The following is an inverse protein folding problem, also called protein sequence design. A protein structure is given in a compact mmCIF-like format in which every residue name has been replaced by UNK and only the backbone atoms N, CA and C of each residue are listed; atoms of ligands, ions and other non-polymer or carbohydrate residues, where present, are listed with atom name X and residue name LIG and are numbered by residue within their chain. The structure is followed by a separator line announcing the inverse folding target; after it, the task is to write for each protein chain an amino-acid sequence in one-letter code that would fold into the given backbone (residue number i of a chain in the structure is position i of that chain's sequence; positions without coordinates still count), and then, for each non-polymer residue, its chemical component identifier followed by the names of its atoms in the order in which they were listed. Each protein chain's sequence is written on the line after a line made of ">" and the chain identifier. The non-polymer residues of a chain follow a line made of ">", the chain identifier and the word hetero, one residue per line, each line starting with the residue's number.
data_IF_633739661166
#
_entry.id   IF_633739661166
#
_cell.length_a   1.000
_cell.length_b   1.000
_cell.length_c   1.000
_cell.angle_alpha   90.00
_cell.angle_beta   90.00
_cell.angle_gamma   90.00
#
_symmetry.space_group_name_H-M   'P 1'
#
loop_
_entity.id
_entity.type
_entity.pdbx_description
1 polymer ?
#
# COMPACT_ATOMS: atom_id res chain seq x y z
N UNK A 1 9.37 -30.16 15.63
CA UNK A 1 9.48 -29.34 16.68
C UNK A 1 10.07 -30.12 18.22
N UNK A 2 11.36 -29.80 18.99
CA UNK A 2 10.97 -30.29 19.92
C UNK A 2 10.15 -30.65 20.83
N UNK A 3 9.79 -31.29 21.50
CA UNK A 3 8.57 -31.47 22.10
C UNK A 3 8.86 -30.97 23.53
N UNK A 4 8.40 -29.84 23.75
CA UNK A 4 8.43 -29.17 24.92
C UNK A 4 7.08 -29.23 25.69
N UNK A 5 7.62 -29.50 27.14
CA UNK A 5 6.37 -30.06 27.92
C UNK A 5 5.87 -27.82 28.59
N UNK A 6 4.25 -28.38 28.70
CA UNK A 6 3.60 -27.33 29.98
C UNK A 6 4.83 -26.56 30.49
N UNK A 7 5.59 -27.27 31.11
CA UNK A 7 6.08 -27.06 32.22
C UNK A 7 7.35 -26.63 31.86
N UNK A 8 7.59 -26.86 30.79
CA UNK A 8 9.04 -25.96 30.20
C UNK A 8 8.99 -25.01 29.79
N UNK A 9 7.40 -25.01 28.91
CA UNK A 9 7.32 -22.85 28.34
C UNK A 9 6.94 -22.42 30.05
N UNK A 10 6.61 -23.03 31.20
CA UNK A 10 6.03 -21.76 32.36
C UNK A 10 7.71 -21.57 32.73
N UNK A 11 8.73 -22.84 32.98
CA UNK A 11 10.18 -22.54 33.03
C UNK A 11 11.23 -21.61 32.62
N UNK A 12 10.48 -21.41 31.55
CA UNK A 12 11.74 -20.51 30.21
C UNK A 12 11.80 -19.48 30.30
N UNK A 13 13.04 -18.41 30.51
CA UNK A 13 13.06 -17.26 30.80
C UNK A 13 12.29 -16.84 29.09
N UNK A 14 12.56 -15.34 29.35
CA UNK A 14 12.33 -14.61 27.63
C UNK A 14 13.92 -14.52 27.49
N UNK A 15 15.03 -14.90 27.52
CA UNK A 15 16.05 -15.07 26.75
C UNK A 15 16.14 -16.34 26.06
N UNK A 16 15.96 -17.08 26.75
CA UNK A 16 16.32 -18.65 25.87
C UNK A 16 14.73 -18.86 25.01
N UNK A 17 13.82 -18.04 25.46
CA UNK A 17 13.05 -18.20 24.11
C UNK A 17 13.23 -17.13 22.74
N UNK A 18 14.27 -15.87 23.32
CA UNK A 18 14.51 -15.51 22.46
C UNK A 18 15.86 -15.51 21.59
N UNK A 19 16.33 -16.06 22.36
CA UNK A 19 18.09 -16.98 21.39
C UNK A 19 17.45 -18.27 20.56
N UNK A 20 16.24 -19.02 20.82
CA UNK A 20 16.46 -20.20 19.77
C UNK A 20 15.63 -19.35 19.20
N UNK A 21 14.54 -18.43 18.92
CA UNK A 21 14.02 -17.75 17.78
C UNK A 21 15.63 -16.94 16.73
N UNK A 22 16.44 -16.53 17.74
CA UNK A 22 17.51 -15.68 16.78
C UNK A 22 18.57 -16.63 15.96
N UNK A 23 18.64 -18.21 16.54
CA UNK A 23 19.64 -18.88 15.91
C UNK A 23 19.31 -19.35 14.57
N UNK A 24 18.12 -19.56 14.04
CA UNK A 24 17.77 -20.17 13.32
C UNK A 24 17.34 -18.82 11.99
N UNK A 25 17.02 -17.81 12.77
CA UNK A 25 16.94 -16.38 10.95
C UNK A 25 18.45 -16.49 10.77
N UNK A 26 19.78 -16.21 11.58
CA UNK A 26 20.88 -15.59 10.80
C UNK A 26 21.54 -16.66 10.28
N UNK A 27 21.05 -17.80 10.09
CA UNK A 27 21.22 -18.95 8.86
C UNK A 27 20.79 -18.83 7.37
N UNK A 28 19.29 -18.54 7.34
CA UNK A 28 18.61 -17.82 6.32
C UNK A 28 18.63 -16.78 5.81
N UNK A 29 19.65 -15.35 6.20
CA UNK A 29 19.22 -14.19 6.30
C UNK A 29 20.75 -13.82 5.39
N UNK A 30 21.41 -14.36 4.59
CA UNK A 30 23.01 -14.64 3.96
C UNK A 30 22.53 -14.34 2.49
N UNK A 31 22.92 -13.10 1.84
CA UNK A 31 22.20 -12.57 0.25
C UNK A 31 22.71 -13.50 -1.00
N UNK A 32 23.98 -14.36 -0.48
CA UNK A 32 24.04 -16.20 -1.42
C UNK A 32 22.68 -16.56 -0.90
N UNK A 33 21.55 -16.55 0.02
CA UNK A 33 21.02 -17.63 0.03
C UNK A 33 19.47 -17.53 -0.30
N UNK A 34 19.12 -16.43 -0.63
CA UNK A 34 17.93 -16.01 -1.69
C UNK A 34 18.09 -17.07 -2.81
N UNK A 35 16.94 -18.01 -3.03
CA UNK A 35 16.48 -18.84 -3.56
C UNK A 35 14.82 -18.90 -3.79
N UNK A 36 14.86 -19.60 -4.57
CA UNK A 36 12.88 -19.59 -4.02
C UNK A 36 12.44 -20.67 -3.00
N UNK A 37 12.83 -21.14 -2.80
CA UNK A 37 13.20 -22.43 -1.83
C UNK A 37 13.24 -21.63 -0.52
N UNK A 38 14.64 -21.13 -0.06
CA UNK A 38 14.36 -19.93 1.13
C UNK A 38 13.21 -19.12 1.38
N UNK A 39 13.16 -18.22 -0.33
CA UNK A 39 11.80 -17.37 0.11
C UNK A 39 10.85 -17.80 0.48
N UNK A 40 10.41 -18.90 -0.33
CA UNK A 40 9.27 -20.04 0.26
C UNK A 40 8.72 -20.17 1.58
N UNK A 41 10.01 -20.34 2.25
CA UNK A 41 10.14 -21.29 3.78
C UNK A 41 10.04 -19.60 4.88
N UNK A 42 10.68 -18.36 4.30
CA UNK A 42 10.54 -17.13 5.23
C UNK A 42 8.81 -17.16 5.06
N UNK A 43 8.31 -16.80 3.70
CA UNK A 43 6.88 -16.18 3.64
C UNK A 43 6.34 -17.22 4.39
N UNK A 44 6.56 -18.52 4.78
CA UNK A 44 5.83 -19.31 5.17
C UNK A 44 5.58 -19.36 6.72
N UNK A 45 6.84 -19.26 7.10
CA UNK A 45 6.73 -18.81 8.57
C UNK A 45 6.70 -17.27 9.17
N UNK A 46 6.71 -16.45 8.00
CA UNK A 46 5.73 -15.37 8.41
C UNK A 46 4.51 -14.91 8.21
N UNK A 47 4.07 -15.78 7.17
CA UNK A 47 2.74 -15.98 7.50
C UNK A 47 2.24 -16.83 9.00
N UNK A 48 2.80 -18.47 9.19
CA UNK A 48 2.35 -19.18 10.44
C UNK A 48 2.71 -18.03 12.15
N UNK A 49 3.69 -17.08 11.51
CA UNK A 49 3.58 -16.16 12.98
C UNK A 49 2.13 -14.97 13.14
N UNK A 50 1.83 -14.83 12.03
CA UNK A 50 0.72 -13.63 11.81
C UNK A 50 -0.61 -14.72 12.45
N UNK A 51 -0.82 -15.90 11.95
CA UNK A 51 -1.64 -16.19 11.72
C UNK A 51 -1.89 -17.01 13.73
N UNK A 52 -0.39 -17.28 14.36
CA UNK A 52 -0.84 -17.08 16.32
C UNK A 52 -1.12 -15.73 16.28
N UNK A 53 -0.18 -14.70 15.85
CA UNK A 53 -0.62 -13.73 16.65
C UNK A 53 -1.96 -13.17 16.24
N UNK A 54 -3.01 -13.42 15.43
CA UNK A 54 -4.07 -13.24 15.10
C UNK A 54 -4.86 -13.82 16.38
N UNK A 55 -4.32 -15.08 16.22
CA UNK A 55 -4.75 -16.38 17.81
C UNK A 55 -4.79 -15.52 18.92
N UNK A 56 -3.90 -14.70 19.15
CA UNK A 56 -3.38 -13.88 20.57
C UNK A 56 -3.86 -12.31 20.36
N UNK A 57 -4.27 -11.82 19.34
CA UNK A 57 -4.84 -10.19 19.74
C UNK A 57 -5.97 -9.96 20.72
N UNK A 58 -6.60 -10.66 21.26
CA UNK A 58 -7.63 -9.95 22.54
C UNK A 58 -6.83 -10.75 24.05
N UNK A 59 -5.48 -10.81 24.28
CA UNK A 59 -5.09 -11.19 25.28
C UNK A 59 -4.72 -9.78 26.19
N UNK A 60 -4.48 -8.74 25.43
CA UNK A 60 -3.83 -7.49 26.21
C UNK A 60 -4.90 -6.88 27.02
N UNK A 61 -6.52 -6.88 26.35
CA UNK A 61 -7.32 -6.45 27.23
C UNK A 61 -8.05 -7.15 28.07
N UNK A 62 -7.77 -8.56 27.55
CA UNK A 62 -8.14 -9.85 28.59
C UNK A 62 -6.97 -9.72 29.78
N UNK A 63 -6.05 -9.42 29.46
CA UNK A 63 -5.06 -9.35 30.49
C UNK A 63 -5.51 -8.14 31.65
N UNK A 64 -5.28 -6.75 30.86
CA UNK A 64 -6.21 -5.84 31.82
C UNK A 64 -7.18 -6.02 32.40
N UNK A 65 -8.49 -6.67 31.64
CA UNK A 65 -9.70 -6.43 32.96
C UNK A 65 -9.21 -7.79 34.60
N UNK A 66 -8.46 -8.50 33.68
CA UNK A 66 -8.45 -9.60 34.95
C UNK A 66 -7.44 -8.89 36.36
N UNK A 67 -6.12 -8.22 35.35
CA UNK A 67 -5.38 -7.23 36.54
C UNK A 67 -5.97 -6.46 37.29
N UNK A 68 -7.20 -5.93 36.77
CA UNK A 68 -8.06 -4.76 36.89
C UNK A 68 -9.13 -5.62 38.40
N UNK A 69 -9.40 -6.73 37.76
CA UNK A 69 -10.42 -7.09 38.95
C UNK A 69 -8.94 -8.25 40.26
N UNK A 70 -8.32 -8.60 39.83
CA UNK A 70 -7.23 -9.26 40.79
C UNK A 70 -6.64 -7.96 42.08
N UNK A 71 -6.60 -6.48 41.64
CA UNK A 71 -6.60 -5.29 42.63
C UNK A 71 -7.55 -4.70 42.88
N UNK A 72 -8.90 -4.93 42.46
CA UNK A 72 -10.02 -5.04 43.30
C UNK A 72 -10.48 -5.92 44.22
N UNK A 73 -10.60 -7.23 43.94
CA UNK A 73 -10.51 -8.36 44.96
C UNK A 73 -9.27 -9.24 45.82
N UNK A 74 -8.15 -8.00 45.93
CA UNK A 74 -6.97 -8.35 46.47
C UNK A 74 -6.23 -9.97 46.52
N UNK A 75 -6.79 -10.29 44.88
CA UNK A 75 -6.29 -11.46 44.67
C UNK A 75 -5.00 -11.66 44.11
N UNK A 76 -4.30 -12.26 45.17
CA UNK A 76 -2.32 -12.85 44.66
C UNK A 76 -2.49 -12.86 43.13
N UNK A 77 -1.33 -12.86 43.22
CA UNK A 77 -0.77 -13.45 41.62
C UNK A 77 -1.14 -14.51 41.26
N UNK A 78 -2.08 -14.81 40.67
CA UNK A 78 -2.95 -16.21 40.59
C UNK A 78 -1.95 -16.92 39.27
N UNK A 79 -2.13 -18.21 39.24
CA UNK A 79 -1.17 -18.94 38.40
C UNK A 79 -1.54 -18.35 36.42
N UNK A 80 -3.50 -17.93 36.84
CA UNK A 80 -3.90 -17.32 35.37
C UNK A 80 -3.24 -16.28 35.06
N UNK A 81 -2.66 -15.67 35.80
CA UNK A 81 -1.95 -14.35 36.16
C UNK A 81 -0.85 -14.24 35.35
N UNK A 82 0.06 -15.19 35.64
CA UNK A 82 1.52 -15.75 35.39
C UNK A 82 1.47 -16.42 33.58
N UNK A 83 0.05 -17.21 33.56
CA UNK A 83 -0.30 -17.42 32.16
C UNK A 83 -0.58 -16.34 30.84
N UNK A 84 -1.08 -15.37 31.53
CA UNK A 84 -1.38 -14.42 30.86
C UNK A 84 -0.42 -13.09 30.36
N UNK A 85 0.51 -13.07 31.65
CA UNK A 85 2.20 -12.25 31.08
C UNK A 85 3.41 -13.48 29.86
N UNK A 86 2.86 -14.30 30.48
CA UNK A 86 4.06 -15.28 29.26
C UNK A 86 3.24 -15.03 27.94
N UNK A 87 2.20 -15.26 27.92
CA UNK A 87 0.95 -14.86 26.53
C UNK A 87 1.60 -13.71 26.00
N UNK A 88 1.54 -12.39 26.83
CA UNK A 88 1.55 -11.13 26.12
C UNK A 88 3.32 -11.44 25.79
N UNK A 89 3.97 -11.35 26.58
CA UNK A 89 5.97 -11.50 26.23
C UNK A 89 5.88 -12.40 24.93
N UNK A 90 5.04 -13.97 24.80
CA UNK A 90 5.49 -14.33 23.55
C UNK A 90 4.57 -13.69 22.38
N UNK A 91 3.28 -12.93 22.69
CA UNK A 91 2.93 -11.75 21.47
C UNK A 91 3.64 -11.27 21.25
N UNK A 92 4.51 -10.19 21.86
CA UNK A 92 5.39 -9.30 21.45
C UNK A 92 6.48 -9.84 21.24
N UNK A 93 7.07 -11.29 21.16
CA UNK A 93 8.55 -11.27 20.56
C UNK A 93 8.23 -11.61 19.37
N UNK A 94 6.76 -12.50 18.94
CA UNK A 94 6.59 -12.97 17.91
C UNK A 94 6.00 -11.25 16.83
N UNK A 95 5.48 -10.14 16.88
CA UNK A 95 5.74 -9.53 16.50
C UNK A 95 6.96 -8.60 16.02
N UNK A 96 7.69 -8.82 16.89
CA UNK A 96 8.98 -8.62 16.88
C UNK A 96 9.71 -9.09 15.73
N UNK A 97 9.55 -10.50 15.75
CA UNK A 97 10.18 -11.70 14.86
C UNK A 97 9.45 -11.56 13.53
N UNK A 98 8.19 -11.63 13.40
CA UNK A 98 7.31 -11.31 12.30
C UNK A 98 8.05 -9.74 11.59
N UNK A 99 7.59 -8.90 12.02
CA UNK A 99 8.86 -7.95 11.33
C UNK A 99 10.30 -8.13 11.25
N UNK A 100 11.08 -8.51 11.74
CA UNK A 100 12.13 -8.82 11.20
C UNK A 100 12.32 -9.84 9.97
N UNK A 101 11.13 -11.05 9.93
CA UNK A 101 11.31 -11.99 8.83
C UNK A 101 10.96 -10.71 7.68
N UNK A 102 9.83 -9.92 7.98
CA UNK A 102 9.61 -9.43 6.90
C UNK A 102 10.83 -8.78 6.50
N UNK A 103 11.28 -7.58 7.10
CA UNK A 103 12.51 -7.23 6.94
C UNK A 103 13.60 -7.92 6.14
N UNK A 104 13.82 -9.17 6.83
CA UNK A 104 14.66 -9.81 5.86
C UNK A 104 14.41 -10.15 4.64
N UNK A 105 13.11 -10.42 4.07
CA UNK A 105 12.99 -11.09 2.62
C UNK A 105 13.01 -9.39 2.07
N UNK A 106 12.27 -8.26 3.22
CA UNK A 106 12.59 -7.44 1.55
C UNK A 106 14.12 -7.01 1.72
N UNK A 107 15.06 -7.46 2.40
CA UNK A 107 16.20 -6.57 2.03
C UNK A 107 17.01 -7.56 1.11
N UNK A 108 16.50 -8.97 1.40
CA UNK A 108 17.16 -10.02 0.56
C UNK A 108 16.92 -9.49 -1.21
N UNK A 109 15.45 -9.39 -1.03
CA UNK A 109 15.01 -9.02 -2.65
C UNK A 109 15.26 -7.67 -3.60
N UNK A 110 15.86 -7.02 -2.76
CA UNK A 110 16.55 -5.46 -2.68
C UNK A 110 17.48 -5.67 -3.23
N UNK A 111 18.78 -6.69 -2.30
CA UNK A 111 19.87 -6.78 -2.82
C UNK A 111 20.26 -7.62 -3.99
N UNK A 112 19.32 -8.46 -4.19
CA UNK A 112 19.45 -9.88 -5.20
C UNK A 112 18.75 -9.66 -6.55
N UNK A 113 18.22 -8.53 -7.26
CA UNK A 113 16.95 -8.47 -8.02
C UNK A 113 16.77 -9.36 -9.09
N UNK A 114 17.80 -9.88 -9.58
CA UNK A 114 17.66 -10.89 -10.65
C UNK A 114 17.39 -12.44 -9.60
N UNK A 115 17.67 -12.78 -8.62
CA UNK A 115 17.10 -13.73 -8.01
C UNK A 115 15.52 -13.24 -7.97
N UNK A 116 15.13 -12.11 -7.35
CA UNK A 116 13.76 -11.86 -6.78
C UNK A 116 13.00 -11.89 -8.06
N UNK A 117 13.68 -11.44 -9.61
CA UNK A 117 12.85 -11.50 -10.60
C UNK A 117 12.75 -12.86 -11.07
N UNK A 118 13.23 -13.87 -10.99
CA UNK A 118 13.14 -15.77 -11.20
C UNK A 118 12.50 -16.10 -10.00
N UNK A 119 12.32 -15.62 -8.92
CA UNK A 119 11.31 -15.89 -7.70
C UNK A 119 9.84 -15.57 -8.35
N UNK A 120 9.30 -14.29 -8.79
CA UNK A 120 8.74 -13.99 -9.09
C UNK A 120 7.60 -14.48 -10.42
N UNK A 121 8.86 -15.13 -11.22
CA UNK A 121 8.49 -15.53 -12.38
C UNK A 121 7.61 -17.10 -11.90
N UNK A 122 8.52 -17.54 -11.34
CA UNK A 122 8.09 -18.91 -11.05
C UNK A 122 6.86 -18.95 -10.25
N UNK A 123 6.56 -17.92 -9.18
CA UNK A 123 5.43 -17.87 -8.56
C UNK A 123 4.20 -17.31 -8.80
N UNK A 124 4.12 -16.96 -10.30
CA UNK A 124 3.19 -16.34 -11.95
C UNK A 124 2.73 -17.72 -12.41
N UNK A 125 3.94 -18.13 -12.27
CA UNK A 125 3.65 -19.65 -13.32
C UNK A 125 2.82 -20.56 -12.25
N UNK A 126 3.64 -20.88 -11.14
CA UNK A 126 2.78 -22.29 -10.11
C UNK A 126 1.75 -21.89 -9.56
N UNK A 127 1.37 -19.90 -9.50
CA UNK A 127 0.10 -19.98 -8.78
C UNK A 127 -0.91 -20.24 -10.20
N UNK A 128 -0.96 -20.28 -11.70
CA UNK A 128 -1.06 -20.19 -12.89
C UNK A 128 -1.48 -22.11 -13.04
N UNK A 129 -0.51 -22.66 -12.41
CA UNK A 129 -0.55 -23.98 -12.55
C UNK A 129 -1.48 -24.58 -11.41
N UNK A 130 -1.58 -23.51 -10.27
CA UNK A 130 -2.39 -24.19 -9.01
C UNK A 130 -4.02 -24.02 -9.14
N UNK A 131 -4.35 -23.28 -10.28
CA UNK A 131 -5.83 -23.21 -10.11
C UNK A 131 -6.76 -22.51 -9.29
N UNK A 132 -6.05 -21.59 -8.73
CA UNK A 132 -6.43 -20.44 -7.59
C UNK A 132 -8.05 -20.14 -8.01
N UNK A 133 -8.47 -20.43 -7.27
CA UNK A 133 -9.86 -19.68 -7.46
C UNK A 133 -10.06 -18.26 -6.77
N UNK A 134 -9.35 -17.29 -8.26
CA UNK A 134 -9.57 -16.13 -8.09
C UNK A 134 -10.45 -14.91 -7.84
N UNK A 135 -11.64 -15.80 -8.55
CA UNK A 135 -13.37 -15.44 -8.59
C UNK A 135 -13.97 -15.59 -7.64
N UNK A 136 -13.31 -16.73 -6.76
CA UNK A 136 -14.00 -16.54 -5.08
C UNK A 136 -13.28 -15.74 -4.23
N UNK A 137 -12.23 -14.79 -4.50
CA UNK A 137 -11.03 -13.96 -3.42
C UNK A 137 -10.96 -12.75 -4.04
N UNK A 138 -11.34 -12.39 -5.40
CA UNK A 138 -11.38 -11.29 -5.78
C UNK A 138 -12.64 -10.82 -6.58
N UNK A 139 -13.60 -9.43 -6.64
CA UNK A 139 -14.29 -9.53 -7.69
C UNK A 139 -14.59 -9.40 -9.05
N UNK A 140 -13.36 -8.57 -9.48
CA UNK A 140 -12.49 -8.30 -10.33
C UNK A 140 -11.38 -8.68 -11.25
N UNK A 141 -10.09 -9.33 -10.00
CA UNK A 141 -8.80 -9.49 -10.39
C UNK A 141 -9.27 -10.85 -11.01
N UNK A 142 -7.99 -11.49 -11.97
CA UNK A 142 -7.90 -12.56 -12.83
C UNK A 142 -6.15 -13.11 -12.70
N UNK A 143 -6.24 -13.92 -12.95
CA UNK A 143 -4.82 -14.52 -12.79
C UNK A 143 -3.97 -13.89 -14.03
N UNK A 144 -4.50 -13.90 -14.76
CA UNK A 144 -4.00 -12.69 -15.71
C UNK A 144 -3.25 -11.54 -15.47
N UNK A 145 -3.64 -10.92 -14.55
CA UNK A 145 -3.88 -9.68 -14.03
C UNK A 145 -2.36 -9.50 -13.21
N UNK A 146 -2.16 -11.15 -12.61
CA UNK A 146 -1.03 -11.05 -11.64
C UNK A 146 -0.08 -11.14 -12.80
N UNK A 147 0.34 -11.55 -13.64
CA UNK A 147 1.53 -11.73 -14.98
C UNK A 147 1.88 -10.35 -15.26
N UNK A 148 1.32 -9.35 -15.01
CA UNK A 148 1.42 -7.76 -15.32
C UNK A 148 2.56 -7.11 -14.29
N UNK A 149 2.62 -7.45 -13.24
CA UNK A 149 3.91 -7.70 -12.19
C UNK A 149 5.00 -8.32 -12.29
N UNK A 150 5.35 -9.26 -13.41
CA UNK A 150 6.40 -9.90 -14.11
C UNK A 150 7.55 -8.29 -14.81
N UNK A 151 8.96 -9.29 -14.25
CA UNK A 151 10.18 -8.03 -14.56
C UNK A 151 9.47 -7.34 -15.93
N UNK A 152 9.54 -5.89 -15.75
CA UNK A 152 9.54 -5.57 -17.06
C UNK A 152 8.13 -5.36 -17.92
N UNK A 153 7.50 -5.72 -17.33
CA UNK A 153 5.57 -5.42 -17.33
C UNK A 153 5.53 -4.58 -16.96
N UNK A 154 4.17 -3.53 -17.88
CA UNK A 154 3.46 -2.56 -17.14
C UNK A 154 2.28 -3.46 -16.46
N UNK A 155 1.58 -2.52 -15.34
CA UNK A 155 0.51 -2.82 -14.74
C UNK A 155 -0.46 -3.06 -15.32
N UNK A 156 -1.43 -3.21 -14.87
CA UNK A 156 -2.96 -3.30 -15.84
C UNK A 156 -3.73 -2.23 -15.02
N UNK A 157 -4.91 -1.66 -15.31
CA UNK A 157 -5.61 -0.94 -14.28
C UNK A 157 -6.38 -2.24 -13.14
N UNK A 158 -6.34 -3.69 -13.53
CA UNK A 158 -6.71 -4.04 -11.80
C UNK A 158 -6.22 -4.61 -11.00
N UNK A 159 -4.92 -4.50 -11.37
CA UNK A 159 -3.84 -4.46 -10.19
C UNK A 159 -3.88 -3.20 -9.72
N UNK A 160 -4.02 -2.01 -10.43
CA UNK A 160 -3.79 -1.05 -9.56
C UNK A 160 -5.01 -0.98 -8.65
N UNK A 161 -5.90 -0.95 -9.32
CA UNK A 161 -7.56 -0.57 -9.03
C UNK A 161 -7.50 -1.64 -7.48
N UNK A 162 -6.92 -2.61 -7.74
CA UNK A 162 -7.17 -3.36 -6.23
C UNK A 162 -6.53 -2.84 -5.15
N UNK A 163 -5.45 -2.16 -5.74
CA UNK A 163 -3.95 -1.98 -4.38
C UNK A 163 -4.68 -0.41 -4.23
N UNK A 164 -5.16 0.00 -4.46
CA UNK A 164 -6.04 1.71 -4.35
C UNK A 164 -6.78 1.12 -3.00
N UNK A 165 -8.09 0.13 -3.63
CA UNK A 165 -8.99 -0.60 -3.15
C UNK A 165 -8.64 -1.05 -1.54
N UNK A 166 -7.42 -1.76 -1.55
CA UNK A 166 -6.96 -2.27 -0.41
C UNK A 166 -6.33 -1.50 0.56
N UNK A 167 -5.22 -0.49 -0.02
CA UNK A 167 -4.62 0.35 0.54
C UNK A 167 -5.35 1.33 1.21
N UNK A 168 -6.25 1.84 0.74
CA UNK A 168 -6.77 3.18 0.95
C UNK A 168 -8.21 2.55 2.04
N UNK A 169 -8.92 1.59 1.79
CA UNK A 169 -9.80 0.90 3.21
C UNK A 169 -9.64 1.08 4.48
N UNK A 170 -8.90 1.13 4.91
CA UNK A 170 -8.34 1.49 6.55
C UNK A 170 -7.82 2.56 6.54
N UNK A 171 -7.35 3.71 5.64
CA UNK A 171 -6.36 5.01 5.62
C UNK A 171 -7.64 6.09 5.83
N UNK A 172 -7.14 7.25 5.88
CA UNK A 172 -7.37 8.60 5.65
C UNK A 172 -7.93 8.68 4.64
N UNK A 173 -7.20 7.98 3.11
CA UNK A 173 -7.38 8.31 1.82
C UNK A 173 -8.50 7.77 0.90
N UNK A 174 -9.16 8.57 0.29
CA UNK A 174 -10.07 8.18 -0.21
C UNK A 174 -9.69 7.80 -2.17
N UNK A 175 -9.46 6.49 -1.67
CA UNK A 175 -8.84 5.95 -3.13
C UNK A 175 -9.32 5.74 -4.38
N UNK A 176 -9.67 6.75 -5.44
CA UNK A 176 -10.56 6.19 -6.79
C UNK A 176 -9.88 5.49 -7.78
N UNK A 177 -11.16 4.80 -8.43
CA UNK A 177 -10.78 4.24 -9.45
C UNK A 177 -10.05 4.75 -11.04
N UNK A 178 -10.00 3.74 -11.69
CA UNK A 178 -10.02 4.60 -12.84
C UNK A 178 -10.53 4.44 -14.23
N UNK A 179 -11.71 3.86 -13.48
CA UNK A 179 -13.46 3.95 -14.40
C UNK A 179 -13.43 5.09 -13.87
N UNK A 180 -13.54 6.17 -12.52
CA UNK A 180 -14.24 7.17 -12.08
C UNK A 180 -13.11 8.55 -12.80
N UNK A 181 -11.93 8.35 -12.86
CA UNK A 181 -10.57 9.09 -13.80
C UNK A 181 -11.56 9.46 -14.83
N UNK A 182 -11.08 8.23 -15.62
CA UNK A 182 -11.85 8.18 -16.73
C UNK A 182 -13.45 9.44 -16.90
N UNK A 183 -14.40 9.12 -16.06
CA UNK A 183 -15.83 9.94 -16.45
C UNK A 183 -15.57 11.08 -15.69
N UNK A 184 -15.01 11.71 -15.07
CA UNK A 184 -14.94 13.00 -13.70
C UNK A 184 -14.02 13.45 -14.51
N UNK A 185 -12.60 13.30 -15.24
CA UNK A 185 -11.73 14.44 -15.31
C UNK A 185 -11.08 14.49 -16.72
N UNK A 186 -11.87 13.54 -17.64
CA UNK A 186 -11.41 13.33 -19.18
C UNK A 186 -12.55 13.36 -20.19
N UNK A 187 -12.78 13.99 -20.98
CA UNK A 187 -13.17 13.78 -22.44
C UNK A 187 -13.27 12.23 -22.95
N UNK A 188 -12.49 11.74 -22.98
CA UNK A 188 -11.89 10.12 -23.32
C UNK A 188 -11.96 8.92 -22.62
N UNK A 189 -11.46 7.74 -23.17
CA UNK A 189 -11.14 6.71 -22.43
C UNK A 189 -9.69 6.71 -22.10
N UNK A 190 -9.19 7.36 -22.97
CA UNK A 190 -7.48 7.23 -23.20
C UNK A 190 -6.60 8.12 -21.82
N UNK A 191 -7.68 9.19 -21.28
CA UNK A 191 -6.89 10.02 -20.45
C UNK A 191 -5.73 10.89 -21.32
N UNK A 192 -6.22 11.67 -22.35
CA UNK A 192 -5.63 12.31 -23.19
C UNK A 192 -6.26 13.99 -23.23
N UNK A 193 -7.57 13.82 -23.01
CA UNK A 193 -8.02 15.21 -23.40
C UNK A 193 -8.80 15.54 -22.18
N UNK A 194 -8.41 16.22 -21.06
CA UNK A 194 -8.92 16.14 -19.35
C UNK A 194 -9.95 17.79 -20.21
N UNK A 195 -11.05 17.91 -18.98
CA UNK A 195 -11.88 18.63 -19.32
C UNK A 195 -11.56 20.19 -19.31
N UNK A 196 -12.26 20.84 -20.44
CA UNK A 196 -11.95 21.87 -20.73
C UNK A 196 -13.56 22.64 -20.18
N UNK A 197 -14.23 22.21 -20.42
CA UNK A 197 -15.65 23.12 -19.91
C UNK A 197 -16.34 22.20 -18.37
N UNK A 198 -16.30 23.47 -17.42
CA UNK A 198 -16.90 22.75 -16.18
C UNK A 198 -18.37 23.58 -16.34
N UNK A 199 -19.21 22.89 -16.30
CA UNK A 199 -20.87 22.85 -16.04
C UNK A 199 -20.79 22.43 -14.34
N UNK A 200 -21.04 23.61 -13.55
CA UNK A 200 -21.37 23.90 -12.42
C UNK A 200 -22.53 23.66 -11.93
N UNK A 201 -23.70 23.62 -12.74
CA UNK A 201 -25.51 23.06 -12.27
C UNK A 201 -25.87 21.86 -12.91
N UNK A 202 -25.01 20.78 -13.56
CA UNK A 202 -24.99 19.64 -14.31
C UNK A 202 -25.68 18.40 -13.56
N UNK A 203 -26.19 17.44 -14.00
CA UNK A 203 -26.20 16.24 -13.75
C UNK A 203 -24.52 15.72 -12.95
N UNK A 204 -23.58 16.04 -14.01
CA UNK A 204 -22.21 15.97 -13.57
C UNK A 204 -21.83 16.17 -12.33
N UNK A 205 -21.87 17.22 -11.86
CA UNK A 205 -21.64 17.66 -9.81
C UNK A 205 -22.54 16.63 -9.61
N UNK A 206 -24.12 16.07 -9.79
CA UNK A 206 -24.28 15.21 -8.94
C UNK A 206 -24.02 13.68 -9.00
N UNK A 207 -23.58 13.17 -10.30
CA UNK A 207 -23.20 12.12 -10.59
C UNK A 207 -21.43 11.79 -9.85
N UNK A 208 -21.08 13.10 -9.73
CA UNK A 208 -19.82 13.09 -9.22
C UNK A 208 -19.34 13.10 -7.70
N UNK A 209 -21.05 13.89 -6.61
CA UNK A 209 -20.86 13.54 -5.33
C UNK A 209 -21.66 12.33 -4.98
N UNK A 210 -22.48 11.20 -5.69
CA UNK A 210 -22.92 10.29 -5.69
C UNK A 210 -21.81 9.55 -5.53
N UNK A 211 -20.98 9.57 -6.88
CA UNK A 211 -19.80 8.39 -6.82
C UNK A 211 -18.73 8.60 -5.45
N UNK A 212 -18.20 9.89 -4.94
CA UNK A 212 -17.85 9.94 -3.50
C UNK A 212 -18.44 9.34 -2.67
N UNK A 213 -19.85 9.86 -2.22
CA UNK A 213 -20.74 8.90 -1.68
C UNK A 213 -20.63 7.35 -1.38
N UNK A 214 -20.52 6.79 -2.47
CA UNK A 214 -20.63 5.39 -2.88
C UNK A 214 -19.14 4.89 -2.56
N UNK A 215 -18.05 5.76 -2.33
CA UNK A 215 -16.91 4.96 -2.32
C UNK A 215 -16.67 5.24 -0.73
N UNK A 216 -16.80 6.23 -0.31
CA UNK A 216 -16.85 6.34 1.14
C UNK A 216 -17.67 5.50 2.07
N UNK A 217 -18.36 4.47 1.81
CA UNK A 217 -19.64 3.25 2.14
C UNK A 217 -18.23 2.12 1.77
N UNK A 218 -17.19 2.01 1.16
CA UNK A 218 -16.21 0.89 0.83
C UNK A 218 -15.29 1.36 2.16
N UNK A 219 -14.93 2.23 2.73
CA UNK A 219 -14.26 2.53 3.89
C UNK A 219 -14.09 1.98 5.15
N UNK A 220 -13.27 1.37 5.52
CA UNK A 220 -13.68 0.83 7.15
C UNK A 220 -13.25 2.00 8.23
N UNK A 221 -12.92 3.21 7.89
CA UNK A 221 -13.02 4.62 8.76
C UNK A 221 -13.66 5.38 7.54
N UNK A 222 -14.86 5.82 7.56
CA UNK A 222 -15.32 6.92 6.93
C UNK A 222 -14.86 8.22 6.73
N UNK A 223 -13.56 8.73 7.84
CA UNK A 223 -12.92 10.12 7.99
C UNK A 223 -11.90 10.08 7.10
N UNK A 224 -12.20 10.44 5.80
CA UNK A 224 -10.70 10.90 4.99
C UNK A 224 -10.65 12.24 4.59
N UNK A 225 -9.34 12.82 4.60
CA UNK A 225 -8.82 14.19 4.32
C UNK A 225 -8.47 13.90 3.13
N UNK A 226 -7.76 13.03 2.52
CA UNK A 226 -6.99 12.85 0.70
C UNK A 226 -7.87 12.32 0.48
N UNK A 227 -7.38 12.10 -1.27
CA UNK A 227 -8.02 11.38 -2.25
C UNK A 227 -6.75 11.55 -3.21
N UNK A 228 -7.00 9.91 -3.68
CA UNK A 228 -5.72 9.77 -4.69
C UNK A 228 -6.78 9.01 -5.79
N UNK A 229 -5.85 9.30 -7.20
CA UNK A 229 -6.52 9.33 -8.36
C UNK A 229 -5.73 8.84 -9.58
N UNK A 230 -5.70 7.53 -9.39
CA UNK A 230 -4.68 6.97 -10.75
C UNK A 230 -5.27 7.43 -12.18
N UNK A 231 -4.02 7.62 -13.03
CA UNK A 231 -4.54 7.84 -14.03
C UNK A 231 -3.29 6.97 -15.32
N UNK A 232 -4.05 6.51 -16.63
CA UNK A 232 -3.52 5.82 -17.41
C UNK A 232 -4.04 6.82 -18.46
N UNK A 233 -2.55 7.55 -19.47
CA UNK A 233 -2.71 7.96 -20.29
C UNK A 233 -2.53 6.89 -21.40
N UNK A 234 -2.82 6.13 -22.04
CA UNK A 234 -3.15 5.20 -22.98
C UNK A 234 -2.08 5.55 -24.38
N UNK A 235 -2.07 7.03 -24.68
CA UNK A 235 -1.35 7.36 -25.66
C UNK A 235 0.25 7.62 -25.52
N UNK A 236 0.44 7.60 -24.09
CA UNK A 236 1.98 7.60 -24.07
C UNK A 236 2.21 6.17 -23.28
N UNK A 237 0.85 5.59 -22.71
CA UNK A 237 1.05 4.35 -22.12
C UNK A 237 2.01 4.70 -20.67
N UNK A 238 1.74 5.59 -19.90
CA UNK A 238 2.22 5.84 -18.87
C UNK A 238 0.91 6.08 -17.72
N UNK A 239 1.50 5.61 -16.56
CA UNK A 239 0.94 5.70 -15.25
C UNK A 239 1.60 6.91 -14.35
N UNK A 240 0.38 7.57 -14.07
CA UNK A 240 0.63 8.73 -12.94
C UNK A 240 -0.60 8.77 -12.20
N UNK A 241 -0.53 9.69 -11.06
CA UNK A 241 -1.38 9.93 -10.04
C UNK A 241 -1.91 11.69 -9.97
N UNK A 242 -3.05 11.94 -9.15
CA UNK A 242 -3.11 13.08 -8.25
C UNK A 242 -3.28 12.89 -7.47
N UNK A 243 -3.19 13.67 -6.33
CA UNK A 243 -3.32 13.70 -4.55
C UNK A 243 -4.05 15.18 -4.88
N UNK A 244 -5.03 15.31 -3.67
CA UNK A 244 -6.04 16.18 -3.06
C UNK A 244 -5.50 15.82 -1.39
N UNK A 245 -5.26 16.77 -1.13
CA UNK A 245 -5.06 16.95 0.66
C UNK A 245 -5.76 17.77 0.85
N UNK A 246 -7.01 17.61 1.75
CA UNK A 246 -7.72 18.57 2.47
C UNK A 246 -7.54 19.39 3.41
N UNK A 247 -6.02 18.25 4.47
CA UNK A 247 -6.08 19.15 5.50
C UNK A 247 -4.29 20.04 5.37
N UNK A 248 -3.25 19.54 4.28
CA UNK A 248 -2.42 20.39 3.38
C UNK A 248 -3.04 21.24 2.87
N UNK A 249 -4.06 21.60 2.48
CA UNK A 249 -4.78 22.56 1.59
C UNK A 249 -3.56 21.67 -0.23
N UNK A 250 -3.30 20.36 -0.81
CA UNK A 250 -2.54 20.77 -2.18
C UNK A 250 -3.08 19.99 -2.81
N UNK A 251 -3.48 20.35 -3.89
CA UNK A 251 -3.44 19.66 -5.46
C UNK A 251 -1.85 19.28 -6.20
N UNK A 252 -1.89 17.56 -6.12
CA UNK A 252 -0.70 17.26 -6.55
C UNK A 252 -0.40 16.46 -7.52
N UNK A 253 0.45 16.39 -8.96
CA UNK A 253 0.25 15.82 -9.88
C UNK A 253 1.28 15.39 -9.34
N UNK A 254 1.16 13.52 -9.74
CA UNK A 254 2.74 13.03 -9.06
C UNK A 254 3.10 12.12 -10.61
N UNK A 255 4.33 12.38 -11.05
CA UNK A 255 4.54 11.25 -12.77
C UNK A 255 5.97 11.86 -12.16
N UNK A 256 6.21 10.11 -12.29
CA UNK A 256 7.74 9.46 -12.00
C UNK A 256 8.67 10.01 -13.37
N UNK A 257 7.94 9.94 -14.81
CA UNK A 257 8.39 10.05 -15.68
C UNK A 257 9.59 11.26 -15.82
N UNK A 258 10.65 10.94 -15.92
CA UNK A 258 11.93 11.93 -16.11
C UNK A 258 11.85 12.90 -16.98
N UNK A 259 11.43 12.38 -18.62
CA UNK A 259 11.08 13.45 -19.69
C UNK A 259 10.38 14.74 -19.10
N UNK A 260 9.21 13.77 -18.73
CA UNK A 260 7.86 14.97 -17.90
C UNK A 260 8.65 16.14 -17.13
N UNK A 261 9.22 15.68 -16.23
CA UNK A 261 9.71 16.52 -15.19
C UNK A 261 11.21 17.60 -16.00
N UNK A 262 11.96 17.12 -16.70
CA UNK A 262 12.74 18.43 -17.25
C UNK A 262 12.22 18.96 -18.55
N UNK A 263 11.32 18.80 -18.84
CA UNK A 263 10.15 19.75 -19.86
C UNK A 263 9.37 20.50 -18.75
N UNK A 264 9.14 20.54 -17.42
CA UNK A 264 8.75 21.27 -16.59
C UNK A 264 9.76 22.10 -16.31
N UNK A 265 10.53 21.58 -15.55
CA UNK A 265 11.36 22.59 -15.04
C UNK A 265 11.39 24.20 -15.09
N UNK A 266 10.88 24.64 -16.33
CA UNK A 266 11.98 25.81 -17.04
C UNK A 266 10.45 26.39 -17.38
N UNK A 267 9.77 25.55 -17.25
CA UNK A 267 7.91 26.17 -17.83
C UNK A 267 7.23 26.95 -17.53
N UNK A 268 6.90 28.50 -17.88
CA UNK A 268 5.66 28.86 -17.16
C UNK A 268 4.64 28.26 -17.30
N UNK A 269 3.84 28.20 -15.46
CA UNK A 269 2.71 27.28 -15.71
C UNK A 269 1.99 26.60 -16.37
N UNK A 270 1.17 28.12 -17.40
CA UNK A 270 0.53 27.32 -18.43
C UNK A 270 0.70 26.46 -19.62
N UNK A 271 2.35 26.28 -19.29
CA UNK A 271 3.17 25.40 -20.35
C UNK A 271 3.87 24.58 -19.75
N UNK A 272 3.32 24.27 -18.69
CA UNK A 272 3.53 23.09 -18.02
C UNK A 272 2.58 21.97 -18.45
N UNK A 273 3.50 20.86 -18.75
CA UNK A 273 2.70 19.20 -19.07
C UNK A 273 1.79 19.21 -17.87
N UNK A 274 0.42 18.78 -17.94
CA UNK A 274 -0.48 18.43 -16.79
C UNK A 274 -1.39 19.58 -16.28
N UNK A 275 -0.98 20.86 -16.95
CA UNK A 275 -1.72 21.85 -16.23
C UNK A 275 -3.12 22.15 -16.73
N UNK A 276 -3.68 21.74 -18.02
CA UNK A 276 -4.64 21.64 -18.12
C UNK A 276 -5.84 19.91 -17.27
N UNK A 277 -4.92 19.17 -16.46
CA UNK A 277 -5.55 18.37 -15.80
C UNK A 277 -5.62 19.21 -14.11
N UNK A 278 -4.99 19.62 -13.87
CA UNK A 278 -4.33 20.85 -13.23
C UNK A 278 -5.96 21.35 -12.88
N UNK A 279 -6.33 21.98 -13.56
CA UNK A 279 -7.72 22.66 -13.79
C UNK A 279 -8.72 22.31 -13.59
N UNK A 280 -8.89 20.72 -14.14
CA UNK A 280 -10.01 19.85 -14.03
C UNK A 280 -9.96 19.38 -12.30
N UNK A 281 -9.04 19.19 -12.17
CA UNK A 281 -8.46 18.74 -10.52
C UNK A 281 -9.24 20.00 -9.33
N UNK A 282 -8.72 21.27 -9.72
CA UNK A 282 -9.65 22.72 -9.22
C UNK A 282 -10.36 22.51 -9.12
N UNK A 283 -11.76 22.54 -10.05
CA UNK A 283 -13.49 22.27 -10.24
C UNK A 283 -13.39 21.02 -9.20
N UNK A 284 -13.44 19.91 -9.78
CA UNK A 284 -13.28 18.78 -8.71
C UNK A 284 -13.00 18.69 -6.82
N UNK A 285 -11.92 19.64 -6.72
CA UNK A 285 -11.68 20.17 -5.26
C UNK A 285 -13.11 20.79 -4.83
N UNK A 286 -13.61 21.83 -5.37
CA UNK A 286 -14.09 22.82 -4.74
C UNK A 286 -15.88 22.04 -5.07
N UNK A 287 -16.28 20.93 -6.23
CA UNK A 287 -17.10 20.17 -5.88
C UNK A 287 -16.88 19.01 -4.74
N UNK A 288 -16.27 18.40 -4.24
CA UNK A 288 -15.95 17.36 -3.47
C UNK A 288 -16.09 18.32 -1.82
N UNK A 289 -15.10 19.42 -1.84
CA UNK A 289 -15.46 20.80 -0.94
C UNK A 289 -16.72 20.76 -0.29
N UNK A 290 -17.57 21.09 -1.27
CA UNK A 290 -19.09 21.50 -1.39
C UNK A 290 -19.65 20.26 -0.46
N UNK A 291 -19.77 19.12 -0.93
CA UNK A 291 -20.30 17.67 -0.71
C UNK A 291 -19.58 17.57 0.73
N UNK A 292 -18.39 17.73 1.07
CA UNK A 292 -17.64 17.69 2.60
C UNK A 292 -18.96 18.85 3.87
N UNK A 293 -18.88 20.42 2.83
CA UNK A 293 -19.63 21.46 3.42
C UNK A 293 -18.83 22.16 4.07
N UNK A 294 -17.47 22.25 3.23
CA UNK A 294 -16.17 22.92 3.61
C UNK A 294 -16.43 23.93 1.85
N UNK A 295 -16.01 25.43 2.30
CA UNK A 295 -15.79 26.58 1.57
C UNK A 295 -14.24 26.49 0.95
N UNK A 296 -14.31 26.35 -0.61
CA UNK A 296 -13.23 25.89 -1.58
C UNK A 296 -13.35 26.43 -2.48
N UNK A 297 -12.68 27.47 -2.96
CA UNK A 297 -12.62 28.88 -4.17
C UNK A 297 -10.77 29.14 -4.57
N UNK A 298 -11.18 28.29 -5.72
CA UNK A 298 -9.68 27.77 -6.37
C UNK A 298 -9.60 28.82 -7.71
N UNK A 299 -10.73 28.44 -8.60
CA UNK A 299 -10.59 29.00 -9.55
C UNK A 299 -10.70 30.57 -9.43
N UNK A 300 -9.40 31.44 -10.18
CA UNK A 300 -9.56 32.59 -10.57
C UNK A 300 -9.31 33.25 -8.93
N UNK A 301 -8.72 32.63 -8.14
CA UNK A 301 -8.29 33.15 -6.85
C UNK A 301 -7.05 32.88 -6.56
N UNK A 302 -5.99 34.13 -6.62
CA UNK A 302 -4.89 34.24 -6.52
C UNK A 302 -4.43 34.48 -4.96
N UNK A 303 -5.37 34.54 -4.06
CA UNK A 303 -5.82 34.48 -2.60
C UNK A 303 -5.63 33.28 -1.90
N UNK A 304 -5.58 32.47 -2.62
CA UNK A 304 -6.07 30.93 -1.81
C UNK A 304 -4.71 30.73 -1.57
N UNK A 305 -5.36 29.81 -0.21
CA UNK A 305 -4.21 29.09 0.93
C UNK A 305 -3.76 27.76 0.06
N UNK A 306 -4.47 27.19 -1.18
CA UNK A 306 -4.18 26.10 -1.35
C UNK A 306 -2.95 26.47 -2.72
N UNK A 307 -2.13 25.19 -2.27
CA UNK A 307 -1.02 24.38 -3.18
C UNK A 307 -1.11 23.74 -4.00
N UNK A 308 -1.36 24.38 -5.92
CA UNK A 308 -2.16 23.79 -7.31
C UNK A 308 -0.37 23.69 -7.83
N UNK A 309 -0.03 22.47 -7.99
CA UNK A 309 1.18 22.06 -8.80
C UNK A 309 0.89 20.96 -9.31
N UNK A 310 1.31 20.95 -10.97
CA UNK A 310 0.62 20.50 -12.25
C UNK A 310 2.29 19.12 -12.55
N UNK A 311 2.71 19.10 -11.77
CA UNK A 311 3.73 18.33 -11.42
C UNK A 311 5.05 18.66 -10.52
N UNK A 312 4.70 17.87 -9.53
CA UNK A 312 5.41 17.95 -8.10
C UNK A 312 6.10 16.97 -8.53
N UNK A 313 7.93 17.52 -7.77
CA UNK A 313 9.23 16.24 -7.31
C UNK A 313 9.00 15.16 -6.65
N UNK A 314 8.99 14.35 -7.57
CA UNK A 314 9.05 12.96 -6.81
C UNK A 314 10.17 11.95 -7.69
N UNK A 315 10.42 10.77 -6.66
CA UNK A 315 11.64 9.90 -7.03
C UNK A 315 11.26 9.70 -8.62
N UNK A 316 12.25 9.97 -9.28
CA UNK A 316 12.00 9.25 -10.52
C UNK A 316 11.74 8.07 -11.00
N UNK A 317 11.33 7.32 -12.04
CA UNK A 317 11.77 6.44 -12.65
C UNK A 317 13.00 6.25 -13.53
N UNK A 318 13.87 5.22 -13.64
CA UNK A 318 15.20 4.80 -14.82
C UNK A 318 14.54 4.33 -15.64
N UNK A 319 13.62 3.92 -15.70
CA UNK A 319 13.42 2.74 -16.57
C UNK A 319 11.77 3.18 -17.36
N UNK A 320 11.61 2.36 -18.57
CA UNK A 320 10.18 2.78 -18.85
C UNK A 320 8.84 1.87 -18.76
N UNK A 321 8.71 1.22 -17.73
CA UNK A 321 8.02 0.34 -17.29
C UNK A 321 7.19 0.04 -16.38
N UNK A 322 8.29 0.77 -15.06
CA UNK A 322 7.46 0.97 -13.67
C UNK A 322 7.09 1.99 -13.18
N UNK A 323 6.54 2.87 -14.13
CA UNK A 323 5.32 3.95 -13.93
C UNK A 323 4.24 3.20 -13.01
N UNK A 324 3.85 1.71 -13.30
CA UNK A 324 2.85 1.61 -12.52
C UNK A 324 3.00 1.91 -11.44
N UNK A 325 4.64 0.68 -10.83
CA UNK A 325 4.91 0.40 -9.50
C UNK A 325 5.16 1.79 -8.89
N UNK A 326 5.96 2.35 -9.24
CA UNK A 326 6.22 4.05 -8.91
C UNK A 326 5.46 5.11 -8.20
N UNK A 327 3.62 4.77 -8.89
CA UNK A 327 2.15 5.20 -9.03
C UNK A 327 1.82 4.83 -7.41
N UNK A 328 2.12 3.28 -7.66
CA UNK A 328 1.95 2.49 -6.46
C UNK A 328 2.29 2.86 -5.23
N UNK A 329 3.90 2.99 -4.85
CA UNK A 329 4.39 3.20 -4.17
C UNK A 329 3.96 4.85 -3.63
N UNK A 330 4.01 6.18 -4.47
CA UNK A 330 3.43 7.05 -4.44
C UNK A 330 2.01 6.88 -3.27
N UNK A 331 1.13 6.20 -3.51
CA UNK A 331 -0.09 5.79 -2.61
C UNK A 331 0.47 4.89 -1.09
N UNK A 332 1.10 4.41 -1.47
CA UNK A 332 1.98 3.73 -0.47
C UNK A 332 2.82 4.64 0.68
N UNK A 333 3.18 5.58 0.13
CA UNK A 333 3.46 6.49 0.73
C UNK A 333 2.97 7.47 1.37
N UNK A 334 1.37 8.18 1.01
CA UNK A 334 0.34 8.65 1.06
C UNK A 334 -0.07 8.24 2.34
N UNK A 335 -0.65 6.36 2.37
CA UNK A 335 -1.43 5.91 3.31
C UNK A 335 -0.36 6.24 4.20
N UNK A 336 0.85 5.68 4.34
CA UNK A 336 1.87 5.63 5.68
C UNK A 336 2.09 6.29 6.02
N UNK A 337 2.78 7.58 5.58
CA UNK A 337 3.55 8.63 6.13
C UNK A 337 2.75 9.85 5.40
N UNK A 338 1.66 10.03 4.80
CA UNK A 338 0.74 11.02 4.94
C UNK A 338 1.31 12.07 3.32
N UNK A 339 2.80 12.06 3.47
CA UNK A 339 3.12 12.66 1.94
C UNK A 339 4.17 11.89 1.38
N UNK A 340 4.68 12.04 -0.04
CA UNK A 340 6.34 11.43 -0.22
C UNK A 340 7.21 11.62 0.23
N UNK A 341 7.99 10.67 0.86
CA UNK A 341 9.51 10.53 2.20
C UNK A 341 10.61 10.04 0.80
N UNK A 342 11.29 11.38 0.51
CA UNK A 342 12.26 10.87 0.06
C UNK A 342 13.99 10.70 0.73
N UNK A 343 13.61 10.44 2.07
CA UNK A 343 14.49 10.33 3.37
C UNK A 343 15.58 8.98 2.76
N UNK A 344 16.36 8.60 2.61
CA UNK A 344 17.11 7.64 2.60
C UNK A 344 17.43 6.53 3.46
N UNK A 345 17.48 7.31 4.80
CA UNK A 345 17.22 6.63 5.71
C UNK A 345 15.96 5.42 5.90
N UNK A 346 15.17 5.93 5.52
CA UNK A 346 13.91 4.52 5.13
C UNK A 346 14.08 3.68 4.70
N UNK A 347 13.68 2.75 5.86
CA UNK A 347 14.17 0.91 5.59
C UNK A 347 14.10 1.04 3.63
N UNK A 348 14.32 -0.38 3.37
CA UNK A 348 14.49 -0.32 2.21
C UNK A 348 12.90 -0.80 1.36
N UNK A 349 12.27 -1.30 1.68
CA UNK A 349 11.20 -2.06 1.87
C UNK A 349 9.92 -0.29 1.67
N UNK A 350 10.64 0.65 1.82
CA UNK A 350 9.93 1.95 1.79
C UNK A 350 10.75 3.06 1.16
N UNK A 351 11.40 2.93 0.44
CA UNK A 351 12.38 3.63 -0.74
C UNK A 351 12.10 3.70 -2.13
N UNK A 352 11.99 4.07 -2.60
CA UNK A 352 12.10 4.70 -4.07
C UNK A 352 13.36 3.82 -4.42
N UNK A 353 13.55 2.64 -4.86
CA UNK A 353 14.93 2.63 -5.50
C UNK A 353 14.59 2.31 -7.19
N UNK A 354 16.13 2.01 -7.64
CA UNK A 354 16.54 2.38 -9.23
C UNK A 354 15.97 0.58 -9.86
N UNK A 355 15.68 -0.09 -9.25
CA UNK A 355 15.15 -1.55 -9.12
C UNK A 355 13.89 -1.84 -8.41
N UNK A 356 12.40 -1.90 -9.31
CA UNK A 356 11.98 -2.00 -8.60
C UNK A 356 10.56 -3.61 -8.39
N UNK A 357 12.07 -4.43 -8.70
CA UNK A 357 11.36 -6.21 -8.78
C UNK A 357 11.23 -6.80 -7.39
N UNK A 358 12.14 -6.09 -6.19
CA UNK A 358 12.00 -6.29 -5.04
C UNK A 358 10.00 -6.14 -4.60
N UNK A 359 9.64 -5.04 -5.56
CA UNK A 359 8.13 -4.20 -4.56
C UNK A 359 7.23 -5.23 -5.98
N UNK A 360 7.53 -5.49 -6.96
CA UNK A 360 6.51 -6.41 -7.73
C UNK A 360 6.38 -7.91 -7.05
N UNK A 361 7.47 -8.31 -6.52
CA UNK A 361 7.19 -9.72 -5.98
C UNK A 361 6.59 -9.39 -4.68
N UNK A 362 6.72 -8.45 -3.74
CA UNK A 362 6.03 -8.26 -2.92
C UNK A 362 4.39 -7.96 -3.56
N UNK A 363 4.12 -7.38 -3.98
CA UNK A 363 2.88 -6.98 -4.82
C UNK A 363 2.21 -8.10 -4.73
N UNK A 364 2.92 -9.18 -5.85
CA UNK A 364 2.83 -10.29 -6.13
C UNK A 364 2.15 -11.51 -5.17
N UNK A 365 3.20 -11.61 -4.54
CA UNK A 365 2.82 -12.52 -2.90
C UNK A 365 1.44 -11.90 -1.91
N UNK A 366 0.77 -10.18 -1.66
CA UNK A 366 -0.10 -9.88 -1.04
C UNK A 366 -1.21 -10.41 -1.83
N UNK A 367 -1.34 -10.48 -3.31
CA UNK A 367 -2.44 -11.24 -3.90
C UNK A 367 -2.42 -12.66 -3.96
N UNK A 368 -1.25 -13.26 -4.00
CA UNK A 368 -1.44 -14.36 -3.90
C UNK A 368 -1.63 -14.80 -2.37
N UNK A 369 -1.11 -14.49 -1.00
CA UNK A 369 -1.58 -14.59 -0.25
C UNK A 369 -3.21 -14.78 0.19
N UNK A 370 -3.59 -13.32 -0.12
CA UNK A 370 -5.48 -13.57 -0.54
C UNK A 370 -6.37 -14.71 -1.05
N UNK A 371 -5.30 -14.68 -2.35
CA UNK A 371 -5.95 -15.72 -3.00
C UNK A 371 -5.49 -17.37 -2.47
N UNK A 372 -5.13 -17.07 -1.36
CA UNK A 372 -4.80 -18.45 -0.71
C UNK A 372 -3.73 -19.28 -1.56
N UNK A 373 -2.77 -19.05 -2.04
CA UNK A 373 -1.96 -19.99 -2.63
C UNK A 373 -0.90 -20.42 -1.66
N UNK A 374 -0.91 -21.85 -1.74
CA UNK A 374 0.62 -22.84 -1.54
C UNK A 374 1.54 -22.75 -1.95
N UNK A 375 2.81 -22.27 -0.45
CA UNK A 375 4.05 -22.09 -0.98
C UNK A 375 4.58 -22.92 -0.74
#
# INVERSE_FOLDING_TARGET
>A
MPSYSLKDAQNMSFQETNDLFLDKFSLDASPQGLTLRTYKKLVQLHRSTLQVLDCLMQLPLLFSALKNLSRHHRLGETSLLRVLQNLSQIQQLLVTQGDRIKAVIWDLTEKSPEKAAYILNCLVEEATSQNLNFKRCFDFLQISDLQTLSPKDWLNRETINYFIDKWCRNSDTLGLGTYWTNTFLFEDKGCTKPFDKFDNHSKMVNDLKRSIQRRERDLDNPRWSKIYIPINNAQEAHWYCASIDFDQHTIEILDSWGPTFRTNQNKPLRQKKHTALLAVLMWVTERIAEYRGEIVVLARNPETDWSCNPHVEVPLQPNGYNCGIHMLWHLYHIVNFGSIKQDLKLPAQHRFTENMVGKRLRLAQEILDQAGFRF
#
